data_IF_927125922976
#
_entry.id   IF_927125922976
#
_cell.length_a   1.000
_cell.length_b   1.000
_cell.length_c   1.000
_cell.angle_alpha   90.00
_cell.angle_beta   90.00
_cell.angle_gamma   90.00
#
_symmetry.space_group_name_H-M   'P 1'
#
loop_
_entity.id
_entity.type
_entity.pdbx_description
1 polymer ?
#
# COMPACT_ATOMS: atom_id res chain seq x y z
N UNK A 1 1.08 -4.30 24.43
CA UNK A 1 1.78 -3.54 24.29
C UNK A 1 1.65 -2.19 23.93
N UNK A 2 3.27 -1.10 23.69
CA UNK A 2 2.56 -0.16 24.04
C UNK A 2 2.94 1.10 22.90
N UNK A 3 2.21 0.00 21.78
CA UNK A 3 2.48 0.81 20.86
C UNK A 3 3.68 1.24 19.89
N UNK A 4 4.45 1.00 20.48
CA UNK A 4 6.48 1.63 20.42
C UNK A 4 6.61 0.70 19.11
N UNK A 5 7.64 0.96 17.51
CA UNK A 5 7.98 0.76 16.68
C UNK A 5 9.41 -0.15 17.17
N UNK A 6 9.28 -1.40 16.68
CA UNK A 6 10.62 -2.18 17.26
C UNK A 6 11.88 -1.31 16.35
N UNK A 7 12.84 -1.59 16.58
CA UNK A 7 14.02 -0.38 15.73
C UNK A 7 14.52 -1.38 14.18
N UNK A 8 13.25 -2.39 14.11
CA UNK A 8 13.82 -3.22 13.00
C UNK A 8 12.53 -3.22 11.87
N UNK A 9 11.63 -2.64 12.32
CA UNK A 9 9.99 -2.53 11.92
C UNK A 9 10.73 -2.17 10.05
N UNK A 10 11.60 -1.33 9.97
CA UNK A 10 11.58 -1.00 8.78
C UNK A 10 12.33 -2.48 7.73
N UNK A 11 13.60 -3.14 8.01
CA UNK A 11 13.83 -4.07 7.55
C UNK A 11 12.56 -5.19 7.23
N UNK A 12 11.27 -5.52 8.34
CA UNK A 12 10.66 -6.20 8.81
C UNK A 12 9.30 -5.66 7.68
N UNK A 13 9.02 -4.65 7.31
CA UNK A 13 8.23 -3.98 6.15
C UNK A 13 8.67 -4.23 4.67
N UNK A 14 10.43 -4.17 4.37
CA UNK A 14 10.83 -3.94 3.01
C UNK A 14 10.46 -6.03 3.09
N UNK A 15 10.79 -6.84 3.76
CA UNK A 15 11.05 -8.33 3.94
C UNK A 15 9.71 -9.01 3.62
N UNK A 16 8.39 -8.29 4.41
CA UNK A 16 7.43 -8.74 3.78
C UNK A 16 7.03 -8.75 2.68
N UNK A 17 7.03 -7.30 2.28
CA UNK A 17 6.47 -6.81 0.82
C UNK A 17 7.31 -7.71 -0.22
N UNK A 18 8.97 -8.21 -0.23
CA UNK A 18 9.42 -8.75 -1.07
C UNK A 18 9.38 -10.15 -0.99
N UNK A 19 9.15 -10.39 0.24
CA UNK A 19 8.68 -11.84 0.42
C UNK A 19 7.20 -12.45 -0.38
N UNK A 20 6.30 -11.61 0.09
CA UNK A 20 4.93 -11.97 -0.65
C UNK A 20 4.83 -11.81 -2.45
N UNK A 21 5.48 -10.99 -2.83
CA UNK A 21 6.02 -10.81 -4.46
C UNK A 21 6.14 -12.06 -4.74
N UNK A 22 7.52 -12.12 -4.57
CA UNK A 22 8.50 -13.59 -4.74
C UNK A 22 7.37 -14.84 -4.44
N UNK A 23 6.83 -15.06 -3.29
CA UNK A 23 5.66 -16.14 -3.21
C UNK A 23 5.07 -15.98 -4.37
N UNK A 24 4.22 -14.96 -5.00
CA UNK A 24 3.37 -15.01 -5.93
C UNK A 24 4.10 -15.38 -7.15
N UNK A 25 5.36 -14.92 -7.25
CA UNK A 25 6.10 -15.36 -8.58
C UNK A 25 6.50 -16.75 -8.37
N UNK A 26 6.55 -17.70 -7.44
CA UNK A 26 6.75 -18.89 -7.49
C UNK A 26 6.27 -19.71 -7.53
N UNK A 27 4.55 -19.00 -7.14
CA UNK A 27 3.49 -19.81 -7.54
C UNK A 27 3.06 -19.67 -8.95
N UNK A 28 3.40 -18.48 -9.40
CA UNK A 28 2.69 -18.53 -11.18
C UNK A 28 1.39 -17.28 -10.99
N UNK A 29 1.56 -16.80 -10.45
CA UNK A 29 -0.37 -16.86 -9.98
C UNK A 29 -0.15 -15.37 -10.56
N UNK A 30 -1.09 -14.51 -11.48
CA UNK A 30 -1.01 -13.33 -11.70
C UNK A 30 -2.72 -12.85 -11.38
N UNK A 31 -2.18 -12.40 -9.68
CA UNK A 31 -3.48 -11.54 -9.32
C UNK A 31 -3.97 -10.10 -9.84
N UNK A 32 -5.22 -9.98 -10.54
CA UNK A 32 -5.82 -8.94 -10.71
C UNK A 32 -5.78 -8.04 -9.91
N UNK A 33 -6.06 -7.85 -8.55
CA UNK A 33 -5.93 -6.86 -7.25
C UNK A 33 -4.75 -7.82 -6.53
N UNK A 34 -4.20 -6.64 -6.42
CA UNK A 34 -3.47 -6.63 -4.40
C UNK A 34 -4.57 -5.90 -3.87
N UNK A 35 -4.50 -6.51 -3.02
CA UNK A 35 -5.25 -5.70 -1.20
C UNK A 35 -4.62 -5.70 -0.01
N UNK A 36 -3.78 -4.64 -0.14
CA UNK A 36 -2.70 -4.43 0.94
C UNK A 36 -3.48 -3.76 2.20
N UNK A 37 -2.86 -4.03 3.40
CA UNK A 37 -3.94 -3.91 4.82
C UNK A 37 -3.17 -3.07 6.30
N UNK A 38 -3.64 -2.04 6.23
CA UNK A 38 -2.52 -1.49 7.09
C UNK A 38 -1.41 -0.58 6.72
N UNK A 39 -0.33 -0.57 8.03
CA UNK A 39 0.60 0.64 7.58
C UNK A 39 1.91 -0.44 7.46
N UNK A 40 1.66 -1.75 7.61
CA UNK A 40 2.99 -2.80 7.71
C UNK A 40 3.00 -3.10 6.35
N UNK A 41 1.60 -3.42 5.23
CA UNK A 41 1.44 -3.35 3.86
C UNK A 41 2.45 -1.68 3.18
N UNK A 42 2.29 -1.04 3.59
CA UNK A 42 2.30 0.18 3.00
C UNK A 42 3.56 0.49 1.89
N UNK A 43 4.42 -0.52 1.59
CA UNK A 43 5.55 -0.33 1.14
C UNK A 43 4.79 -1.35 -0.35
N UNK A 44 4.30 -2.22 -0.43
CA UNK A 44 3.49 -3.10 -1.47
C UNK A 44 3.01 -2.33 -2.44
N UNK A 45 2.15 -0.90 -2.69
CA UNK A 45 1.89 -0.07 -3.47
C UNK A 45 3.59 0.33 -4.24
N UNK A 46 4.60 0.75 -3.58
CA UNK A 46 5.93 0.85 -3.84
C UNK A 46 6.27 -0.05 -4.80
N UNK A 47 6.59 -1.13 -4.13
CA UNK A 47 6.84 -2.46 -4.68
C UNK A 47 6.64 -2.67 -6.34
N UNK A 48 5.56 -2.71 -6.14
CA UNK A 48 4.62 -2.77 -7.42
C UNK A 48 4.44 -1.97 -8.53
N UNK A 49 4.96 -0.53 -8.27
CA UNK A 49 4.32 0.31 -9.34
C UNK A 49 5.92 0.65 -9.39
N UNK A 50 6.95 0.70 -8.79
CA UNK A 50 8.45 1.56 -9.13
C UNK A 50 9.28 0.66 -8.56
N UNK A 51 9.26 -0.85 -8.51
CA UNK A 51 10.46 -1.34 -8.46
C UNK A 51 10.61 -2.47 -9.82
N UNK A 52 11.45 -3.38 -9.31
CA UNK A 52 11.66 -4.55 -10.63
C UNK A 52 10.36 -5.30 -11.09
N UNK A 53 9.58 -5.10 -10.21
CA UNK A 53 8.13 -5.73 -10.11
C UNK A 53 7.06 -5.45 -10.99
N UNK A 54 7.27 -3.57 -11.21
CA UNK A 54 6.57 -2.91 -12.43
C UNK A 54 6.29 -3.75 -13.82
N UNK A 55 7.06 -4.10 -14.39
CA UNK A 55 7.50 -4.61 -15.51
C UNK A 55 7.45 -5.97 -15.76
N UNK A 56 6.92 -6.65 -14.11
CA UNK A 56 7.13 -8.15 -14.37
C UNK A 56 5.65 -8.85 -14.39
N UNK A 57 5.84 -9.68 -15.39
CA UNK A 57 4.50 -10.24 -16.31
C UNK A 57 3.51 -10.24 -15.29
N UNK A 58 3.66 -10.67 -13.84
CA UNK A 58 2.85 -11.26 -12.87
C UNK A 58 2.06 -10.42 -12.10
N UNK A 59 2.74 -8.71 -12.22
CA UNK A 59 1.65 -7.92 -11.66
C UNK A 59 1.79 -6.23 -12.32
N UNK A 60 2.48 -6.44 -13.92
CA UNK A 60 2.28 -5.58 -14.71
C UNK A 60 0.87 -4.87 -15.05
N UNK A 61 0.03 -5.79 -14.52
CA UNK A 61 -1.41 -5.25 -14.54
C UNK A 61 -2.46 -5.33 -13.53
N UNK A 62 -1.40 -5.81 -12.09
CA UNK A 62 -1.83 -5.70 -11.09
C UNK A 62 -2.93 -4.96 -10.41
N UNK A 63 -3.74 -4.42 -10.35
CA UNK A 63 -4.38 -3.15 -9.41
C UNK A 63 -4.00 -3.22 -7.73
N UNK A 64 -3.76 -2.16 -7.30
CA UNK A 64 -3.54 -2.15 -5.68
C UNK A 64 -4.67 -1.36 -5.28
N UNK A 65 -5.10 -1.78 -4.20
CA UNK A 65 -6.05 -1.68 -3.06
C UNK A 65 -5.16 -1.31 -1.80
N UNK A 66 -5.64 -0.10 -1.09
CA UNK A 66 -4.66 -0.09 -0.12
C UNK A 66 -6.55 0.11 1.45
N UNK A 67 -6.50 -0.60 2.23
CA UNK A 67 -7.15 -0.54 3.66
C UNK A 67 -6.18 0.63 4.50
N UNK A 68 -7.25 1.44 4.85
CA UNK A 68 -6.97 2.59 5.94
C UNK A 68 -7.37 2.21 6.78
N UNK A 69 -6.39 1.81 8.18
CA UNK A 69 -6.67 1.23 9.35
C UNK A 69 -6.60 2.57 10.65
N UNK A 70 -7.37 2.72 11.92
CA UNK A 70 -6.70 2.85 12.82
C UNK A 70 -5.29 2.81 13.67
N UNK A 71 -4.51 2.48 12.81
CA UNK A 71 -3.17 1.48 13.30
C UNK A 71 -1.86 2.52 13.57
N UNK A 72 -2.20 4.23 13.39
CA UNK A 72 -1.10 4.87 14.06
C UNK A 72 0.26 4.52 14.97
N UNK A 73 1.26 4.51 14.50
CA UNK A 73 2.25 4.24 14.75
C UNK A 73 2.82 5.96 15.47
N UNK A 74 3.61 5.73 16.75
CA UNK A 74 4.35 7.09 17.17
C UNK A 74 5.46 7.36 16.44
N UNK A 75 6.16 8.44 16.16
CA UNK A 75 7.32 8.61 15.62
C UNK A 75 7.57 8.31 14.31
N UNK A 76 9.07 7.85 14.01
CA UNK A 76 9.38 7.58 12.44
C UNK A 76 10.30 6.37 12.26
N UNK A 77 10.39 5.72 11.08
CA UNK A 77 11.38 4.56 10.80
C UNK A 77 12.32 4.75 10.94
N UNK A 78 13.30 3.97 11.41
CA UNK A 78 15.18 4.23 11.26
C UNK A 78 15.67 5.19 9.78
N UNK A 79 16.37 5.95 10.70
CA UNK A 79 17.07 7.29 9.65
C UNK A 79 17.89 6.54 8.81
N UNK A 80 18.04 4.75 8.79
CA UNK A 80 18.63 4.38 7.12
C UNK A 80 17.87 3.99 6.34
N UNK A 81 16.12 3.53 6.47
CA UNK A 81 15.40 3.16 6.28
C UNK A 81 15.10 4.02 4.12
N UNK A 82 15.60 4.97 4.72
CA UNK A 82 15.71 5.53 3.17
C UNK A 82 16.54 5.11 2.13
N UNK A 83 17.82 5.08 2.95
CA UNK A 83 19.34 3.96 2.36
C UNK A 83 18.78 2.62 1.35
N UNK A 84 18.33 1.90 2.46
CA UNK A 84 17.86 0.56 2.23
C UNK A 84 16.79 0.83 1.11
N UNK A 85 16.37 1.50 0.88
CA UNK A 85 14.50 1.73 -0.01
C UNK A 85 15.01 1.75 -1.06
N UNK A 86 16.17 2.88 -1.50
CA UNK A 86 16.83 3.42 -2.65
C UNK A 86 17.46 1.86 -3.62
N UNK A 87 18.13 0.51 -2.90
CA UNK A 87 18.49 -0.41 -2.89
C UNK A 87 17.75 -1.10 -3.84
N UNK A 88 16.32 -1.22 -3.35
CA UNK A 88 14.95 -1.93 -3.98
C UNK A 88 15.00 -1.06 -5.15
N UNK A 89 15.02 0.26 -5.36
CA UNK A 89 14.66 1.02 -6.66
C UNK A 89 13.91 2.15 -6.51
N UNK A 90 12.89 2.71 -7.71
CA UNK A 90 12.21 4.00 -7.50
C UNK A 90 13.44 4.86 -7.95
N UNK A 91 12.91 6.07 -8.19
CA UNK A 91 13.56 7.32 -8.76
C UNK A 91 13.86 8.56 -7.48
N UNK A 92 14.41 9.11 -8.01
CA UNK A 92 14.61 10.81 -7.03
C UNK A 92 13.07 11.32 -6.38
N UNK A 93 12.28 11.25 -7.50
CA UNK A 93 10.85 11.66 -7.26
C UNK A 93 10.15 10.65 -5.98
N UNK A 94 10.47 9.39 -6.39
CA UNK A 94 9.56 8.56 -5.84
C UNK A 94 10.15 9.13 -3.41
N UNK A 95 11.41 8.51 -3.74
CA UNK A 95 12.33 8.62 -2.23
C UNK A 95 12.15 9.63 -1.57
N UNK A 96 11.86 11.40 -2.24
CA UNK A 96 11.54 11.91 -1.37
C UNK A 96 9.97 12.03 -0.71
N UNK A 97 9.16 11.25 -0.78
CA UNK A 97 7.87 10.56 -0.28
C UNK A 97 8.42 9.89 0.88
N UNK A 98 9.10 9.52 0.97
CA UNK A 98 9.83 8.47 2.09
C UNK A 98 11.39 9.31 2.84
N UNK A 99 11.64 10.45 2.90
CA UNK A 99 12.60 11.42 3.80
C UNK A 99 12.49 11.34 5.27
N UNK A 100 11.38 11.48 5.40
CA UNK A 100 11.02 11.46 6.48
C UNK A 100 9.37 10.59 6.76
N UNK A 101 10.21 8.97 7.19
CA UNK A 101 9.14 8.05 7.36
C UNK A 101 8.33 8.04 8.51
N UNK A 102 7.75 8.56 8.91
CA UNK A 102 6.40 9.14 9.87
C UNK A 102 5.34 8.13 9.14
N UNK A 103 4.26 7.98 9.75
CA UNK A 103 2.97 7.29 9.84
C UNK A 103 2.71 7.37 8.44
N UNK A 104 2.03 9.51 8.39
CA UNK A 104 1.62 10.14 8.04
C UNK A 104 2.31 9.95 6.43
N UNK A 105 3.52 10.28 6.38
CA UNK A 105 4.21 10.08 5.16
C UNK A 105 4.20 8.95 4.56
N UNK A 106 4.53 7.35 4.88
CA UNK A 106 4.58 6.18 4.77
C UNK A 106 3.06 5.66 4.10
N UNK A 107 1.99 6.37 4.76
CA UNK A 107 0.98 6.17 4.29
C UNK A 107 0.49 7.12 3.14
N UNK A 108 0.64 8.15 3.13
CA UNK A 108 0.72 8.83 1.53
C UNK A 108 1.06 8.52 0.44
N UNK A 109 2.44 7.53 0.71
CA UNK A 109 3.41 7.50 -0.17
C UNK A 109 2.58 6.10 -1.24
N UNK A 110 2.40 5.24 0.36
CA UNK A 110 1.23 4.42 -0.49
C UNK A 110 0.02 4.55 -0.87
N UNK A 111 -0.78 5.51 -0.48
CA UNK A 111 -2.15 5.68 -1.22
C UNK A 111 -1.44 6.48 -2.58
N UNK A 112 0.00 7.25 -2.65
CA UNK A 112 -0.15 7.93 -4.08
C UNK A 112 0.37 6.75 -5.07
N UNK A 113 0.64 5.35 -5.04
CA UNK A 113 0.92 4.35 -5.45
C UNK A 113 0.05 2.82 -5.60
N UNK A 114 -1.21 3.29 -5.02
CA UNK A 114 -2.39 2.74 -5.12
C UNK A 114 -3.76 3.05 -6.30
N UNK A 115 -4.31 2.04 -6.56
CA UNK A 115 -5.24 2.55 -7.55
C UNK A 115 -6.59 3.15 -7.07
N UNK A 116 -7.20 2.05 -5.55
CA UNK A 116 -8.03 2.90 -4.78
C UNK A 116 -7.86 2.52 -3.39
N UNK A 117 -8.38 3.08 -2.48
CA UNK A 117 -8.24 3.05 -0.77
C UNK A 117 -9.42 3.24 0.07
N UNK A 118 -9.81 2.31 0.56
CA UNK A 118 -11.09 1.76 1.48
C UNK A 118 -10.63 2.25 2.78
N UNK A 119 -11.08 3.33 3.74
CA UNK A 119 -11.35 3.55 5.46
C UNK A 119 -12.17 1.93 5.62
N UNK A 120 -11.34 1.30 6.31
CA UNK A 120 -11.71 0.25 6.91
C UNK A 120 -12.20 -0.06 8.20
N UNK A 121 -12.10 1.50 8.97
CA UNK A 121 -12.29 1.15 10.36
C UNK A 121 -12.95 3.14 10.52
N UNK A 122 -13.67 3.17 11.53
CA UNK A 122 -13.52 4.33 12.22
C UNK A 122 -12.45 4.61 12.85
N UNK A 123 -12.50 6.01 12.97
CA UNK A 123 -11.16 7.27 13.37
C UNK A 123 -9.74 7.09 12.93
N UNK A 124 -10.13 6.36 11.08
CA UNK A 124 -8.64 6.67 10.43
C UNK A 124 -8.40 8.02 10.23
N UNK A 125 -7.50 8.38 10.15
CA UNK A 125 -6.45 9.96 10.24
C UNK A 125 -7.41 10.38 9.11
N UNK A 126 -8.15 11.78 9.00
CA UNK A 126 -8.93 12.57 8.07
C UNK A 126 -7.93 13.23 7.16
N UNK A 127 -6.80 13.51 7.50
CA UNK A 127 -5.39 14.16 6.29
C UNK A 127 -5.62 12.71 5.30
N UNK A 128 -5.20 11.52 6.49
CA UNK A 128 -4.90 10.39 4.45
C UNK A 128 -6.20 10.58 3.64
N UNK A 129 -7.46 10.69 4.26
CA UNK A 129 -8.59 10.45 3.36
C UNK A 129 -8.74 11.61 2.56
N UNK A 130 -8.81 12.89 2.94
CA UNK A 130 -8.68 14.44 2.23
C UNK A 130 -7.41 14.04 1.60
N UNK A 131 -6.09 13.23 1.48
CA UNK A 131 -4.87 13.12 0.69
C UNK A 131 -5.74 12.33 -0.02
N UNK A 132 -6.32 10.84 -0.12
CA UNK A 132 -6.73 10.18 -1.61
C UNK A 132 -7.56 10.83 -2.20
N UNK A 133 -8.25 11.32 -1.56
CA UNK A 133 -9.58 12.58 -2.54
C UNK A 133 -8.69 13.44 -3.21
N UNK A 134 -7.73 14.01 -2.89
CA UNK A 134 -7.06 15.32 -3.54
C UNK A 134 -6.09 14.55 -4.57
N UNK A 135 -5.97 13.31 -4.39
CA UNK A 135 -4.93 12.96 -5.43
C UNK A 135 -5.89 11.48 -6.40
N UNK A 136 -7.46 12.17 -6.76
CA UNK A 136 -8.31 11.49 -7.14
C UNK A 136 -8.01 10.12 -7.24
N UNK A 137 -8.16 9.34 -5.99
CA UNK A 137 -8.09 7.95 -5.96
C UNK A 137 -9.25 7.61 -5.48
N UNK A 138 -10.28 6.49 -6.21
CA UNK A 138 -11.40 5.86 -5.71
C UNK A 138 -11.57 5.46 -4.18
N UNK A 139 -12.65 5.99 -3.41
CA UNK A 139 -12.05 6.33 -2.00
C UNK A 139 -13.42 5.31 -1.47
N UNK A 140 -13.44 3.81 -0.95
CA UNK A 140 -14.52 3.58 -0.26
C UNK A 140 -14.72 4.11 1.38
N UNK A 141 -15.77 4.36 1.07
CA UNK A 141 -15.53 5.14 3.03
C UNK A 141 -15.90 4.25 4.05
N UNK A 142 -15.96 4.51 4.76
CA UNK A 142 -16.07 3.26 5.99
C UNK A 142 -17.50 2.82 6.17
N UNK A 143 -18.58 2.01 6.27
CA UNK A 143 -19.44 1.68 6.40
C UNK A 143 -19.53 0.33 7.51
N UNK A 144 -20.68 -0.15 7.95
CA UNK A 144 -20.99 -1.44 8.57
C UNK A 144 -20.72 -2.63 7.44
N UNK A 145 -20.21 -3.72 8.09
CA UNK A 145 -19.82 -4.86 7.67
C UNK A 145 -19.97 -5.34 6.62
N UNK A 146 -21.62 -5.63 6.65
CA UNK A 146 -21.87 -6.22 5.44
C UNK A 146 -22.21 -5.15 4.00
N UNK A 147 -22.26 -3.85 4.22
CA UNK A 147 -22.29 -2.89 3.40
C UNK A 147 -21.25 -2.42 2.52
N UNK A 148 -20.06 -2.55 3.70
CA UNK A 148 -18.50 -2.18 3.27
C UNK A 148 -17.95 -3.68 2.04
N UNK A 149 -18.78 -5.24 2.76
CA UNK A 149 -18.02 -5.82 1.93
C UNK A 149 -18.33 -5.73 0.61
N UNK A 150 -19.97 -5.54 0.33
CA UNK A 150 -20.41 -5.28 -1.30
C UNK A 150 -20.17 -4.20 -1.63
N UNK A 151 -19.44 -2.74 -1.06
CA UNK A 151 -18.58 -2.30 -1.94
C UNK A 151 -17.65 -2.60 -2.36
N UNK A 152 -16.69 -3.17 -1.42
CA UNK A 152 -15.23 -3.40 -1.59
C UNK A 152 -15.62 -4.93 -2.80
N UNK A 153 -16.78 -5.36 -3.09
CA UNK A 153 -16.47 -6.71 -4.07
C UNK A 153 -16.82 -5.73 -5.44
N UNK A 154 -17.86 -5.01 -5.15
CA UNK A 154 -17.94 -3.77 -6.36
C UNK A 154 -16.56 -3.37 -6.70
N UNK A 155 -15.59 -2.79 -5.98
CA UNK A 155 -14.55 -2.66 -6.69
C UNK A 155 -13.98 -3.46 -6.80
N UNK A 156 -13.57 -4.35 -6.61
CA UNK A 156 -12.88 -5.43 -7.07
C UNK A 156 -13.04 -6.12 -8.73
N UNK A 157 -14.66 -6.40 -9.05
CA UNK A 157 -15.24 -6.32 -10.04
C UNK A 157 -15.02 -5.01 -11.22
N UNK A 158 -14.78 -3.88 -10.56
CA UNK A 158 -14.72 -2.68 -11.32
C UNK A 158 -13.19 -2.45 -11.83
N UNK A 159 -12.15 -3.14 -10.74
CA UNK A 159 -10.63 -3.15 -10.95
C UNK A 159 -10.39 -4.37 -12.04
N UNK A 160 -10.98 -5.27 -11.62
CA UNK A 160 -10.67 -6.57 -12.17
C UNK A 160 -11.23 -6.74 -13.98
N UNK A 161 -12.06 -6.00 -14.38
CA UNK A 161 -12.09 -6.01 -15.85
C UNK A 161 -11.19 -6.01 -17.09
N UNK A 162 -10.97 -7.12 -16.80
CA UNK A 162 -9.99 -7.48 -18.14
C UNK A 162 -10.60 -7.19 -19.13
N UNK A 163 -9.82 -6.30 -19.81
CA UNK A 163 -10.28 -6.29 -21.36
C UNK A 163 -10.58 -7.37 -22.19
N UNK A 164 -11.87 -7.95 -22.32
CA UNK A 164 -12.23 -9.54 -23.40
C UNK A 164 -11.61 -8.85 -24.87
N UNK A 165 -10.22 -8.81 -25.36
CA UNK A 165 -10.19 -9.17 -26.89
C UNK A 165 -10.82 -9.90 -27.06
#
# INVERSE_FOLDING_TARGET
>A
ADGSLFKDNDERIMFYARGVLETIKKLSWKPNVIHCVGWFTALLPFYVKRTEYKNNPFFNDSKVVLSLFNDEFQGALVETFLKKLKVEGGTQKDWKAYKEPTYLNLMKAAISYSDAVVVAQEGVNQELIDFAIANKKQVIDYAPFEEQREKINALYDSLAVIDEE
#
